data_IF_497539386579
#
_entry.id   IF_497539386579
#
_cell.length_a   1.000
_cell.length_b   1.000
_cell.length_c   1.000
_cell.angle_alpha   90.00
_cell.angle_beta   90.00
_cell.angle_gamma   90.00
#
_symmetry.space_group_name_H-M   'P 1'
#
loop_
_entity.id
_entity.type
_entity.pdbx_description
1 polymer ?
#
# COMPACT_ATOMS: atom_id res chain seq x y z
N UNK A 1 37.84 13.63 -21.62
CA UNK A 1 38.37 13.58 -20.09
C UNK A 1 37.09 13.88 -19.34
N UNK A 2 36.84 13.24 -18.46
CA UNK A 2 35.59 13.41 -17.33
C UNK A 2 36.44 14.26 -16.69
N UNK A 3 36.00 16.01 -16.09
CA UNK A 3 36.89 16.16 -14.92
C UNK A 3 36.23 15.85 -13.89
N UNK A 4 36.82 14.94 -13.27
CA UNK A 4 36.48 14.96 -11.62
C UNK A 4 36.18 16.78 -10.51
N UNK A 5 35.16 16.98 -10.33
CA UNK A 5 34.51 18.39 -10.13
C UNK A 5 34.86 18.28 -8.34
N UNK A 6 34.99 17.08 -7.54
CA UNK A 6 35.26 17.01 -6.49
C UNK A 6 35.53 15.70 -6.08
N UNK A 7 36.46 15.19 -4.94
CA UNK A 7 36.34 13.98 -4.51
C UNK A 7 35.79 14.72 -2.95
N UNK A 8 34.47 14.29 -2.79
CA UNK A 8 34.35 14.63 -1.49
C UNK A 8 34.55 13.83 -0.56
N UNK A 9 35.44 13.37 0.61
CA UNK A 9 36.29 12.71 1.27
C UNK A 9 35.14 13.05 2.18
N UNK A 10 34.53 11.39 2.71
CA UNK A 10 33.51 11.54 3.40
C UNK A 10 34.19 11.04 4.84
N UNK A 11 34.07 12.21 5.48
CA UNK A 11 34.93 11.90 6.43
C UNK A 11 34.39 10.48 6.93
N UNK A 12 35.46 9.54 8.07
CA UNK A 12 35.31 8.36 8.53
C UNK A 12 34.60 8.76 9.90
N UNK A 13 32.91 8.90 9.16
CA UNK A 13 31.82 8.53 10.83
C UNK A 13 32.02 7.11 10.71
N UNK A 14 31.92 6.95 12.27
CA UNK A 14 31.69 5.72 13.19
C UNK A 14 30.42 5.41 13.22
N UNK A 15 29.73 4.90 11.89
CA UNK A 15 28.68 4.71 12.36
C UNK A 15 29.09 3.18 12.24
N UNK A 16 27.81 2.08 13.42
CA UNK A 16 27.46 1.37 13.33
C UNK A 16 26.55 0.90 12.63
N UNK A 17 26.81 -0.06 11.64
CA UNK A 17 26.58 -0.75 10.62
C UNK A 17 26.00 -2.22 11.11
N UNK A 18 24.81 -2.46 11.27
CA UNK A 18 24.58 -4.16 11.61
C UNK A 18 23.80 -4.49 10.33
N UNK A 19 23.68 -5.89 9.57
CA UNK A 19 23.08 -6.48 8.81
C UNK A 19 22.58 -7.71 9.20
N UNK A 20 21.38 -8.13 8.99
CA UNK A 20 20.38 -9.24 9.45
C UNK A 20 19.73 -9.66 8.56
N UNK A 21 19.78 -11.14 7.92
CA UNK A 21 19.06 -11.77 6.72
C UNK A 21 17.50 -12.25 7.58
N UNK A 22 16.83 -11.91 7.10
CA UNK A 22 15.33 -13.27 7.81
C UNK A 22 14.68 -13.78 6.74
N UNK A 23 14.14 -15.03 7.49
CA UNK A 23 13.19 -16.35 6.15
C UNK A 23 12.04 -15.71 5.95
N UNK A 24 11.42 -14.28 6.67
CA UNK A 24 10.16 -14.22 6.46
C UNK A 24 10.25 -12.55 7.29
N UNK A 25 9.27 -11.82 6.37
CA UNK A 25 8.70 -10.02 6.67
C UNK A 25 7.91 -10.54 7.78
N UNK A 26 7.45 -11.45 8.83
CA UNK A 26 6.76 -11.58 10.31
C UNK A 26 8.50 -11.21 11.19
N UNK A 27 9.31 -12.31 10.57
CA UNK A 27 10.41 -12.18 11.85
C UNK A 27 11.11 -10.73 11.44
N UNK A 28 11.18 -10.24 10.48
CA UNK A 28 12.00 -8.55 10.46
C UNK A 28 11.05 -7.95 10.77
N UNK A 29 9.87 -7.72 11.09
CA UNK A 29 8.71 -7.09 11.57
C UNK A 29 9.06 -6.60 13.22
N UNK A 30 9.25 -8.53 14.15
CA UNK A 30 9.93 -8.46 15.52
C UNK A 30 10.82 -8.03 15.40
N UNK A 31 12.26 -7.87 14.69
CA UNK A 31 12.96 -7.05 14.51
C UNK A 31 12.80 -6.24 14.79
N UNK A 32 12.48 -4.99 13.75
CA UNK A 32 12.20 -3.76 14.08
C UNK A 32 11.92 -3.12 15.20
N UNK A 33 10.71 -3.77 15.61
CA UNK A 33 10.26 -3.47 17.10
C UNK A 33 11.07 -3.59 18.20
N UNK A 34 12.04 -4.62 18.56
CA UNK A 34 13.23 -4.87 19.00
C UNK A 34 14.38 -3.59 18.86
N UNK A 35 14.88 -3.55 17.54
CA UNK A 35 15.75 -2.52 17.65
C UNK A 35 15.33 -1.09 17.64
N UNK A 36 14.21 -0.78 17.06
CA UNK A 36 13.51 0.82 17.86
C UNK A 36 13.38 0.62 19.67
N UNK A 37 13.23 -0.02 20.23
CA UNK A 37 13.24 -0.36 21.81
C UNK A 37 15.15 -0.32 21.98
N UNK A 38 15.46 -0.65 21.22
CA UNK A 38 16.90 -0.94 21.93
C UNK A 38 17.45 0.75 21.76
N UNK A 39 17.26 0.98 20.48
CA UNK A 39 17.72 2.72 19.69
C UNK A 39 17.55 3.75 21.27
N UNK A 40 15.85 3.23 21.46
CA UNK A 40 15.21 4.20 22.53
C UNK A 40 16.18 4.00 23.98
N UNK A 41 16.57 2.71 24.14
CA UNK A 41 17.04 2.26 25.71
C UNK A 41 18.72 3.22 25.30
N UNK A 42 19.26 2.98 24.40
CA UNK A 42 20.59 3.42 23.49
C UNK A 42 20.51 5.43 24.23
N UNK A 43 19.16 5.78 24.46
CA UNK A 43 19.19 7.00 24.59
C UNK A 43 19.03 7.75 23.31
N UNK A 44 18.51 7.42 21.91
CA UNK A 44 18.15 7.87 20.83
C UNK A 44 16.83 8.58 21.25
N UNK A 45 16.72 9.68 20.81
CA UNK A 45 15.34 10.29 20.44
C UNK A 45 14.53 9.85 19.79
N UNK A 46 13.37 9.48 19.96
CA UNK A 46 12.51 8.49 19.20
C UNK A 46 12.03 8.99 17.90
N UNK A 47 12.10 10.49 17.96
CA UNK A 47 11.85 11.53 16.68
C UNK A 47 12.92 11.68 15.91
N UNK A 48 14.35 10.76 16.26
CA UNK A 48 15.31 10.65 15.02
C UNK A 48 15.26 9.49 14.71
N UNK A 49 14.92 8.46 15.22
CA UNK A 49 14.74 6.99 14.36
C UNK A 49 13.32 6.83 13.32
N UNK A 50 14.59 6.75 12.39
CA UNK A 50 13.62 6.09 10.68
C UNK A 50 13.71 4.96 10.77
N UNK A 51 12.35 3.85 10.09
CA UNK A 51 12.00 3.18 9.64
C UNK A 51 11.71 3.22 8.02
N UNK A 52 13.02 2.93 7.22
CA UNK A 52 13.10 3.23 5.59
C UNK A 52 12.45 1.85 4.87
N UNK A 53 11.22 1.82 4.15
CA UNK A 53 10.38 0.69 3.17
C UNK A 53 10.94 1.04 1.91
N UNK A 54 11.87 0.22 1.46
CA UNK A 54 11.79 0.14 -0.05
C UNK A 54 10.45 -0.65 -0.83
N UNK A 55 9.97 -0.99 -0.23
CA UNK A 55 8.36 -1.68 -0.86
C UNK A 55 7.22 -0.89 0.33
N UNK A 56 7.15 -0.10 -0.12
CA UNK A 56 5.64 0.42 0.59
C UNK A 56 4.80 -0.34 1.13
N UNK A 57 4.61 -1.38 0.26
CA UNK A 57 3.78 -2.72 0.65
C UNK A 57 3.99 -3.07 1.69
N UNK A 58 5.03 -2.85 2.88
CA UNK A 58 5.57 -3.92 4.29
C UNK A 58 4.35 -3.00 4.83
N UNK A 59 4.19 -1.62 4.80
CA UNK A 59 3.45 -0.59 5.84
C UNK A 59 2.17 -1.10 6.05
N UNK A 60 1.72 -1.85 5.32
CA UNK A 60 0.34 -2.29 5.66
C UNK A 60 0.64 -3.18 6.99
N UNK A 61 1.80 -3.77 6.71
CA UNK A 61 2.21 -5.29 7.07
C UNK A 61 2.33 -4.62 8.76
N UNK A 62 3.28 -3.77 8.50
CA UNK A 62 3.42 -2.60 10.00
C UNK A 62 2.51 -2.35 10.52
N UNK A 63 1.59 -1.61 10.00
CA UNK A 63 0.66 -1.18 10.76
C UNK A 63 -0.56 -2.40 11.25
N UNK A 64 -0.74 -3.03 10.79
CA UNK A 64 -1.96 -4.02 11.91
C UNK A 64 -0.74 -4.40 13.11
N UNK A 65 0.62 -4.33 12.97
CA UNK A 65 1.44 -4.71 14.31
C UNK A 65 1.83 -3.63 14.83
N UNK A 66 1.59 -2.27 14.93
CA UNK A 66 2.35 -1.29 15.73
C UNK A 66 0.40 -1.19 16.35
N UNK A 67 0.40 -1.85 17.33
CA UNK A 67 -1.12 -1.72 18.01
C UNK A 67 -0.49 -0.28 19.20
N UNK A 68 0.38 -0.32 19.68
CA UNK A 68 0.88 0.65 20.48
C UNK A 68 0.99 2.13 19.84
N UNK A 69 0.65 2.37 18.57
CA UNK A 69 0.69 3.41 17.90
C UNK A 69 2.31 3.94 18.02
N UNK A 70 3.50 3.43 18.12
CA UNK A 70 5.16 3.86 17.80
C UNK A 70 5.59 4.36 16.77
N UNK A 71 4.50 4.34 15.33
CA UNK A 71 5.30 4.67 14.28
C UNK A 71 3.91 5.78 13.97
N UNK A 72 4.91 6.78 13.16
CA UNK A 72 4.13 7.48 12.26
C UNK A 72 4.64 7.20 10.37
N UNK A 73 3.85 6.99 10.09
CA UNK A 73 3.79 6.62 8.65
C UNK A 73 3.75 7.78 7.70
N UNK A 74 5.00 8.81 7.49
CA UNK A 74 4.71 10.04 6.42
C UNK A 74 4.38 9.23 5.32
N UNK A 75 3.89 8.25 4.68
CA UNK A 75 3.43 7.78 3.55
C UNK A 75 1.77 8.44 3.61
N UNK A 76 1.58 7.85 5.16
CA UNK A 76 -0.29 7.56 5.03
C UNK A 76 -0.35 6.38 5.64
N UNK A 77 -1.22 5.89 6.07
CA UNK A 77 -2.07 4.77 6.48
C UNK A 77 -2.73 3.97 5.29
N UNK A 78 -2.64 2.75 5.01
CA UNK A 78 -3.12 2.29 3.92
C UNK A 78 -4.54 2.27 4.23
N UNK A 79 -5.74 2.28 3.06
CA UNK A 79 -6.91 1.56 3.49
C UNK A 79 -7.17 0.52 3.43
N UNK A 80 -5.92 -0.60 3.03
CA UNK A 80 -6.03 -2.25 2.78
C UNK A 80 -6.83 -2.95 3.77
N UNK A 81 -5.90 -2.26 4.71
CA UNK A 81 -6.35 -2.67 6.23
C UNK A 81 -7.83 -2.30 7.00
N UNK A 82 -8.68 -1.34 6.05
CA UNK A 82 -9.69 -0.86 6.63
C UNK A 82 -11.19 -1.86 6.25
N UNK A 83 -12.04 -1.40 7.03
CA UNK A 83 -13.74 -2.51 6.62
C UNK A 83 -13.87 -2.38 5.19
N UNK A 84 -13.84 -1.15 4.93
CA UNK A 84 -14.76 -0.88 3.13
C UNK A 84 -13.77 -1.48 2.06
N UNK A 85 -12.85 -1.60 2.32
CA UNK A 85 -11.55 -2.17 1.57
C UNK A 85 -11.87 -3.70 1.67
N UNK A 86 -11.88 -4.37 3.14
CA UNK A 86 -11.95 -5.45 3.37
C UNK A 86 -12.97 -6.44 2.16
N UNK A 87 -14.21 -5.88 3.17
CA UNK A 87 -15.30 -5.98 2.70
C UNK A 87 -15.59 -6.16 0.87
N UNK A 88 -15.41 -5.04 0.28
CA UNK A 88 -15.07 -4.79 -1.26
C UNK A 88 -14.42 -5.97 -1.67
N UNK A 89 -13.09 -5.82 -1.43
CA UNK A 89 -12.09 -7.57 -1.84
C UNK A 89 -12.93 -8.73 -1.42
N UNK A 90 -13.58 -8.90 -0.69
CA UNK A 90 -14.19 -10.23 0.01
C UNK A 90 -15.66 -10.44 -1.46
N UNK A 91 -16.06 -9.52 -1.50
CA UNK A 91 -17.10 -10.02 -2.34
C UNK A 91 -16.48 -9.94 -3.64
N UNK A 92 -14.99 -9.48 -4.19
CA UNK A 92 -14.93 -9.68 -5.36
C UNK A 92 -14.39 -11.01 -5.25
N UNK A 93 -13.61 -11.27 -4.69
CA UNK A 93 -12.98 -12.93 -4.61
C UNK A 93 -14.05 -13.93 -4.72
N UNK A 94 -15.18 -13.88 -3.34
CA UNK A 94 -16.58 -14.56 -3.44
C UNK A 94 -17.22 -14.98 -5.09
N UNK A 95 -17.43 -13.93 -5.74
CA UNK A 95 -17.94 -14.08 -7.13
C UNK A 95 -17.04 -14.32 -8.02
N UNK A 96 -15.83 -14.22 -7.83
CA UNK A 96 -14.81 -14.97 -8.56
C UNK A 96 -14.88 -16.33 -8.87
N UNK A 97 -14.05 -16.65 -7.41
CA UNK A 97 -14.13 -17.80 -7.26
C UNK A 97 -15.00 -18.52 -6.12
N UNK A 98 -15.73 -19.26 -5.99
CA UNK A 98 -16.99 -19.70 -5.36
C UNK A 98 -16.85 -20.87 -4.79
N UNK A 99 -15.12 -20.56 -4.15
CA UNK A 99 -14.63 -21.72 -2.88
C UNK A 99 -15.23 -21.43 -1.08
N UNK A 100 -15.52 -22.66 -0.44
CA UNK A 100 -15.99 -22.17 0.59
C UNK A 100 -14.87 -21.28 1.38
N UNK A 101 -13.67 -21.42 1.35
CA UNK A 101 -12.88 -20.15 2.44
C UNK A 101 -13.62 -18.77 2.05
N UNK A 102 -14.10 -18.26 0.45
CA UNK A 102 -14.89 -17.31 0.05
C UNK A 102 -16.43 -17.06 1.05
N UNK A 103 -16.92 -17.90 0.89
CA UNK A 103 -18.35 -18.22 1.42
C UNK A 103 -17.94 -17.91 2.97
N UNK A 104 -16.98 -18.28 4.13
CA UNK A 104 -16.92 -18.18 5.42
C UNK A 104 -16.41 -16.01 5.03
N UNK A 105 -15.34 -16.39 4.57
CA UNK A 105 -15.06 -14.90 4.47
C UNK A 105 -16.20 -13.85 4.34
N UNK A 106 -17.40 -13.97 3.55
CA UNK A 106 -18.75 -13.24 3.45
C UNK A 106 -19.18 -13.15 5.31
N UNK A 107 -19.50 -14.28 5.34
CA UNK A 107 -19.88 -14.46 6.75
C UNK A 107 -18.78 -13.78 7.93
N UNK A 108 -18.08 -14.08 8.22
CA UNK A 108 -16.96 -13.45 8.81
C UNK A 108 -16.98 -11.97 9.20
N UNK A 109 -17.03 -11.37 7.76
CA UNK A 109 -16.99 -9.96 7.40
C UNK A 109 -18.67 -9.24 8.36
N UNK A 110 -19.50 -10.49 8.17
CA UNK A 110 -20.62 -9.58 8.09
C UNK A 110 -21.69 -9.15 7.41
N UNK A 111 -21.50 -9.59 5.87
CA UNK A 111 -21.78 -8.90 4.54
C UNK A 111 -23.17 -9.68 4.56
N UNK A 112 -23.94 -8.93 4.07
CA UNK A 112 -25.42 -9.32 3.31
C UNK A 112 -25.21 -10.13 2.06
N UNK A 113 -25.05 -11.36 2.36
CA UNK A 113 -25.34 -11.98 1.32
C UNK A 113 -25.85 -12.44 0.51
N UNK A 114 -27.32 -11.81 1.22
CA UNK A 114 -28.54 -11.73 0.49
C UNK A 114 -28.65 -10.88 -0.79
N UNK A 115 -27.90 -9.79 -0.52
CA UNK A 115 -27.95 -8.81 -1.47
C UNK A 115 -27.10 -9.27 -2.35
N UNK A 116 -25.95 -9.55 -2.12
CA UNK A 116 -24.62 -9.84 -3.11
C UNK A 116 -25.50 -10.94 -4.22
N UNK A 117 -25.91 -11.81 -3.35
CA UNK A 117 -26.24 -13.22 -4.35
C UNK A 117 -27.51 -12.06 -5.65
N UNK A 118 -28.55 -11.60 -5.21
CA UNK A 118 -29.27 -11.05 -5.55
C UNK A 118 -28.98 -10.28 -6.47
N UNK A 119 -28.11 -8.91 -5.91
CA UNK A 119 -28.14 -7.38 -6.47
C UNK A 119 -26.60 -7.27 -7.08
N UNK A 120 -25.84 -8.05 -6.86
CA UNK A 120 -24.58 -8.07 -7.68
C UNK A 120 -24.65 -9.62 -8.37
N UNK A 121 -24.02 -10.55 -7.72
CA UNK A 121 -23.74 -11.76 -8.99
C UNK A 121 -24.01 -11.50 -10.31
N UNK A 122 -25.59 -11.97 -10.07
CA UNK A 122 -26.37 -11.85 -11.44
C UNK A 122 -26.28 -10.97 -12.67
N UNK A 123 -25.73 -9.85 -12.07
CA UNK A 123 -25.39 -8.72 -13.10
C UNK A 123 -23.75 -8.52 -13.53
N UNK A 124 -22.68 -9.71 -12.89
CA UNK A 124 -21.58 -9.20 -12.36
C UNK A 124 -20.96 -9.25 -14.05
N UNK A 125 -21.72 -10.03 -15.28
CA UNK A 125 -20.98 -10.52 -16.20
C UNK A 125 -21.77 -9.43 -17.65
N UNK A 126 -22.64 -8.77 -16.58
CA UNK A 126 -23.78 -7.95 -17.69
C UNK A 126 -23.25 -6.28 -17.80
N UNK A 127 -23.63 -5.66 -18.74
CA UNK A 127 -22.96 -3.79 -18.80
C UNK A 127 -23.67 -3.51 -17.70
N UNK A 128 -23.36 -2.69 -16.42
CA UNK A 128 -23.24 -1.95 -15.90
C UNK A 128 -24.04 -0.89 -16.11
N UNK A 129 -25.58 -0.40 -15.60
CA UNK A 129 -26.15 0.81 -15.60
C UNK A 129 -25.57 1.69 -14.24
N UNK A 130 -25.94 2.95 -14.20
CA UNK A 130 -25.06 4.21 -13.01
C UNK A 130 -25.73 3.92 -12.04
N UNK A 131 -27.17 3.32 -12.05
CA UNK A 131 -28.16 3.61 -11.28
C UNK A 131 -27.62 1.71 -9.89
N UNK A 132 -27.37 1.18 -10.98
CA UNK A 132 -26.71 -0.24 -10.63
C UNK A 132 -25.27 0.12 -9.98
N UNK A 133 -24.17 1.15 -10.25
CA UNK A 133 -23.28 1.48 -9.78
C UNK A 133 -23.22 1.93 -8.55
N UNK A 134 -24.14 3.06 -8.42
CA UNK A 134 -24.66 3.36 -7.35
C UNK A 134 -25.44 2.66 -6.40
N UNK A 135 -26.35 1.80 -6.56
CA UNK A 135 -27.12 1.04 -5.29
C UNK A 135 -25.64 -0.10 -5.01
N UNK A 136 -24.74 -0.38 -5.54
CA UNK A 136 -23.37 -1.11 -4.87
C UNK A 136 -22.90 0.18 -4.14
N UNK A 137 -22.46 0.94 -4.96
CA UNK A 137 -21.66 1.68 -4.05
C UNK A 137 -21.95 2.46 -2.50
N UNK A 138 -23.55 2.69 -2.71
CA UNK A 138 -24.20 2.88 -1.44
C UNK A 138 -24.34 1.71 -0.41
N UNK A 139 -23.98 0.50 -0.90
CA UNK A 139 -24.40 -1.20 -0.33
C UNK A 139 -23.05 -0.86 0.65
N UNK A 140 -21.86 -0.68 0.02
CA UNK A 140 -20.69 -0.64 0.51
C UNK A 140 -20.63 0.65 1.81
N UNK A 141 -21.11 1.93 1.18
CA UNK A 141 -20.70 2.86 2.14
C UNK A 141 -21.15 2.62 3.18
N UNK A 142 -22.30 2.41 3.00
CA UNK A 142 -23.19 1.86 4.46
C UNK A 142 -22.43 1.00 6.10
N UNK A 143 -21.53 0.41 5.13
CA UNK A 143 -20.28 -0.72 6.10
C UNK A 143 -19.00 0.08 6.44
N UNK A 144 -19.34 1.34 6.74
CA UNK A 144 -17.87 1.92 6.94
C UNK A 144 -18.40 3.17 7.75
N UNK A 145 -17.76 3.92 9.06
CA UNK A 145 -18.61 4.74 9.51
C UNK A 145 -17.58 5.74 9.87
N UNK A 146 -16.37 5.83 9.27
CA UNK A 146 -14.85 7.17 9.46
C UNK A 146 -15.14 7.26 8.24
N UNK A 147 -15.17 9.18 9.27
CA UNK A 147 -15.74 9.97 8.14
C UNK A 147 -14.58 10.17 6.79
N UNK A 148 -13.38 10.03 7.49
CA UNK A 148 -12.30 10.39 6.34
C UNK A 148 -12.32 9.48 5.69
N UNK A 149 -12.49 8.25 5.94
CA UNK A 149 -12.51 7.15 4.85
C UNK A 149 -13.68 6.96 3.89
N UNK A 150 -14.83 7.89 4.52
CA UNK A 150 -16.58 7.85 3.36
C UNK A 150 -15.94 9.35 2.63
N UNK A 151 -15.29 10.57 3.31
CA UNK A 151 -15.09 11.53 1.98
C UNK A 151 -14.13 11.01 0.94
N UNK A 152 -13.20 10.09 1.37
CA UNK A 152 -12.22 9.89 0.05
C UNK A 152 -12.84 8.71 -0.96
N UNK A 153 -13.41 8.28 0.03
CA UNK A 153 -14.40 6.99 -0.59
C UNK A 153 -15.24 7.51 -1.53
N UNK A 154 -16.00 8.73 -1.45
CA UNK A 154 -17.26 9.41 -2.07
C UNK A 154 -16.28 10.38 -3.41
N UNK A 155 -15.41 10.62 -3.63
CA UNK A 155 -14.55 11.19 -4.21
C UNK A 155 -14.47 10.30 -5.19
N UNK A 156 -14.04 8.99 -4.98
CA UNK A 156 -13.64 7.93 -6.31
C UNK A 156 -15.11 7.40 -6.59
N UNK A 157 -15.71 7.38 -6.12
CA UNK A 157 -17.28 7.30 -6.64
C UNK A 157 -17.76 8.23 -7.52
N UNK A 158 -17.82 9.14 -7.11
CA UNK A 158 -18.08 10.44 -7.39
C UNK A 158 -17.01 10.67 -9.61
N UNK A 159 -15.76 10.29 -8.90
CA UNK A 159 -14.88 10.41 -9.87
C UNK A 159 -15.46 9.05 -11.26
N UNK A 160 -15.48 8.30 -10.87
CA UNK A 160 -15.64 6.96 -11.52
C UNK A 160 -16.95 7.32 -12.17
N UNK A 161 -18.00 7.57 -11.55
CA UNK A 161 -19.53 8.00 -11.76
C UNK A 161 -19.50 8.63 -12.96
N UNK A 162 -18.87 9.67 -12.76
CA UNK A 162 -18.71 11.00 -14.21
C UNK A 162 -18.10 10.66 -15.25
N UNK A 163 -16.51 9.75 -15.02
CA UNK A 163 -15.95 9.12 -16.47
C UNK A 163 -16.97 7.91 -16.77
N UNK A 164 -16.98 7.01 -16.09
CA UNK A 164 -17.62 5.76 -16.83
C UNK A 164 -19.16 6.14 -17.90
N UNK A 165 -20.22 6.72 -16.62
CA UNK A 165 -21.22 7.07 -17.29
C UNK A 165 -21.92 8.53 -17.84
N UNK A 166 -20.55 9.51 -18.08
CA UNK A 166 -20.64 10.67 -19.15
C UNK A 166 -20.38 9.93 -20.76
N UNK A 167 -19.66 9.03 -21.12
CA UNK A 167 -19.13 9.16 -21.90
C UNK A 167 -19.80 7.36 -22.51
N UNK A 168 -20.69 7.15 -21.86
CA UNK A 168 -21.34 6.39 -22.49
C UNK A 168 -20.56 4.61 -22.67
N UNK A 169 -19.45 4.77 -21.88
CA UNK A 169 -18.80 3.22 -21.38
C UNK A 169 -19.76 1.83 -21.36
N UNK A 170 -19.91 1.01 -22.36
CA UNK A 170 -20.46 -0.59 -22.12
C UNK A 170 -19.52 -1.12 -21.05
N UNK A 171 -18.89 -1.01 -20.32
CA UNK A 171 -18.45 -1.68 -18.96
C UNK A 171 -19.02 -3.27 -18.41
N UNK A 172 -18.83 -3.41 -18.43
CA UNK A 172 -19.55 -5.35 -17.72
C UNK A 172 -19.46 -4.43 -15.62
N UNK A 173 -19.80 -5.10 -15.29
CA UNK A 173 -19.64 -4.65 -13.91
C UNK A 173 -19.00 -5.29 -13.45
N UNK A 174 -18.03 -6.40 -13.58
CA UNK A 174 -16.75 -7.12 -13.02
C UNK A 174 -15.60 -5.86 -13.63
N UNK A 175 -15.65 -5.36 -14.79
CA UNK A 175 -14.85 -4.47 -15.04
C UNK A 175 -14.68 -3.28 -14.20
N UNK A 176 -15.96 -2.49 -13.78
CA UNK A 176 -16.05 -1.24 -13.29
C UNK A 176 -15.59 -1.56 -11.54
N UNK A 177 -16.11 -2.68 -11.40
CA UNK A 177 -15.59 -3.38 -9.77
C UNK A 177 -14.29 -3.57 -9.71
N UNK A 178 -13.53 -3.97 -10.64
CA UNK A 178 -12.13 -3.74 -10.43
C UNK A 178 -11.73 -3.25 -10.73
N UNK A 179 -11.83 -1.74 -11.36
CA UNK A 179 -11.81 -0.55 -11.37
C UNK A 179 -11.57 0.43 -10.02
N UNK A 180 -12.79 0.07 -9.34
CA UNK A 180 -13.22 0.96 -8.18
C UNK A 180 -12.06 0.31 -7.08
N UNK A 181 -12.08 -1.38 -7.40
CA UNK A 181 -11.24 -1.87 -5.97
C UNK A 181 -9.69 -1.20 -6.34
N UNK A 182 -9.00 -1.52 -7.71
CA UNK A 182 -7.94 -0.39 -7.50
C UNK A 182 -7.90 1.15 -7.22
N UNK A 183 -8.74 1.50 -7.64
CA UNK A 183 -8.45 2.88 -7.25
C UNK A 183 -9.24 3.55 -5.75
N UNK A 184 -10.03 2.28 -4.92
CA UNK A 184 -10.08 2.31 -3.37
C UNK A 184 -8.83 2.05 -2.90
N UNK A 185 -7.91 0.78 -2.88
CA UNK A 185 -6.88 0.59 -2.91
C UNK A 185 -5.61 1.02 -2.57
N UNK A 186 -5.79 2.76 -3.53
CA UNK A 186 -4.81 3.70 -3.48
C UNK A 186 -5.08 5.03 -2.78
N UNK A 187 -5.78 4.97 -1.95
CA UNK A 187 -6.35 5.33 -1.16
C UNK A 187 -5.39 5.58 -0.10
N UNK A 188 -4.62 6.94 0.44
CA UNK A 188 -3.88 6.57 1.65
C UNK A 188 -4.47 8.01 2.36
N UNK A 189 -4.64 7.11 4.25
CA UNK A 189 -5.07 7.96 5.17
C UNK A 189 -4.16 8.90 6.01
N UNK A 190 -4.39 9.69 6.47
CA UNK A 190 -3.72 10.85 7.34
C UNK A 190 -3.29 9.90 8.89
N UNK A 191 -2.39 10.26 9.20
CA UNK A 191 -1.51 9.87 10.16
C UNK A 191 -1.70 10.79 11.03
N UNK A 192 -2.93 11.48 11.31
CA UNK A 192 -2.22 12.54 12.00
C UNK A 192 -2.15 12.34 14.06
N UNK A 193 -2.48 11.02 14.26
CA UNK A 193 -2.32 11.20 15.81
C UNK A 193 -1.36 9.51 15.95
N UNK A 194 0.08 9.57 15.10
CA UNK A 194 0.97 8.58 15.22
C UNK A 194 1.77 8.91 16.29
N UNK A 195 2.45 7.52 16.70
CA UNK A 195 4.04 7.99 16.96
C UNK A 195 4.88 8.75 16.66
N UNK A 196 6.07 8.39 17.46
CA UNK A 196 7.18 9.10 17.50
C UNK A 196 8.17 8.84 16.29
N UNK A 197 8.36 7.54 15.90
CA UNK A 197 9.57 6.95 14.86
C UNK A 197 9.04 6.64 13.48
N UNK A 198 9.45 7.68 12.90
CA UNK A 198 9.06 7.81 11.39
C UNK A 198 9.09 6.58 10.51
N UNK A 199 8.46 6.04 9.55
CA UNK A 199 8.15 5.16 8.74
C UNK A 199 7.72 6.09 7.53
N UNK A 200 9.07 5.95 6.69
CA UNK A 200 9.02 6.35 5.25
C UNK A 200 9.38 5.79 4.18
N UNK A 201 9.41 6.17 2.97
CA UNK A 201 10.20 5.40 1.64
C UNK A 201 11.11 5.72 1.18
N UNK A 202 11.89 5.18 0.38
CA UNK A 202 13.58 5.34 -0.01
C UNK A 202 13.55 6.76 -0.61
N UNK A 203 12.57 7.26 -1.12
CA UNK A 203 12.44 8.66 -2.10
C UNK A 203 12.14 9.81 -0.48
N UNK A 204 11.64 9.49 0.26
CA UNK A 204 11.32 10.59 1.42
C UNK A 204 12.22 10.76 2.18
N UNK A 205 13.44 10.16 2.15
CA UNK A 205 14.83 10.61 3.44
C UNK A 205 15.33 11.79 2.61
N UNK A 206 14.94 11.98 1.66
CA UNK A 206 15.77 13.16 1.16
C UNK A 206 16.13 14.51 2.00
N UNK A 207 17.08 14.78 2.25
CA UNK A 207 17.24 16.29 3.53
C UNK A 207 17.03 16.03 5.17
N UNK A 208 16.63 14.69 5.49
CA UNK A 208 15.95 14.62 6.76
C UNK A 208 17.00 14.05 7.31
N UNK A 209 17.86 14.62 8.70
CA UNK A 209 18.50 13.97 9.62
C UNK A 209 18.18 12.87 10.37
N UNK A 210 18.53 11.57 10.75
CA UNK A 210 18.36 10.99 11.71
C UNK A 210 19.22 10.43 12.20
N UNK A 211 19.44 9.61 13.52
CA UNK A 211 20.36 9.49 14.79
C UNK A 211 20.30 7.95 14.28
N UNK A 212 19.24 7.41 13.91
CA UNK A 212 18.90 5.73 13.76
C UNK A 212 18.50 5.74 12.23
N UNK A 213 18.81 4.37 11.63
CA UNK A 213 17.99 4.51 10.48
C UNK A 213 17.74 2.73 10.11
N UNK A 214 16.92 2.10 10.23
CA UNK A 214 16.28 0.91 10.14
C UNK A 214 15.50 0.46 8.64
N UNK A 215 16.56 -0.21 7.82
CA UNK A 215 16.37 -0.46 6.16
C UNK A 215 15.51 -1.53 6.32
N UNK A 216 14.51 -1.96 5.43
CA UNK A 216 13.52 -3.22 5.67
C UNK A 216 13.47 -3.64 4.63
N UNK A 217 13.90 -4.98 4.04
CA UNK A 217 13.70 -5.10 2.52
C UNK A 217 14.84 -5.12 1.64
N UNK A 218 16.15 -4.99 2.42
CA UNK A 218 17.35 -4.58 1.73
C UNK A 218 18.46 -5.43 0.26
N UNK A 219 17.14 -6.19 -0.29
CA UNK A 219 17.98 -7.30 -1.51
C UNK A 219 17.46 -6.60 -2.78
N UNK A 220 17.91 -7.29 -3.62
CA UNK A 220 18.14 -7.32 -5.13
C UNK A 220 16.78 -6.51 -5.74
N UNK A 221 15.24 -6.95 -5.25
CA UNK A 221 14.34 -6.73 -5.97
C UNK A 221 13.75 -5.39 -5.52
N UNK A 222 14.25 -4.84 -4.61
CA UNK A 222 14.40 -3.71 -4.10
C UNK A 222 14.74 -2.41 -4.09
N UNK A 223 16.59 -2.71 -3.69
CA UNK A 223 17.56 -2.08 -3.44
C UNK A 223 19.06 -2.49 -4.23
N UNK A 224 19.18 -2.18 -5.44
CA UNK A 224 18.36 -1.39 -6.14
C UNK A 224 17.33 -1.88 -7.55
N UNK A 225 16.30 -1.00 -7.45
CA UNK A 225 15.23 -1.85 -8.17
C UNK A 225 16.02 -1.71 -9.59
N UNK A 226 16.35 -2.77 -10.96
CA UNK A 226 16.92 -2.92 -11.35
C UNK A 226 15.13 -3.68 -12.12
N UNK A 227 15.32 -2.32 -13.52
CA UNK A 227 14.20 -2.30 -14.67
C UNK A 227 14.91 -3.32 -15.34
N UNK A 228 14.54 -4.51 -15.15
CA UNK A 228 15.18 -5.40 -16.47
C UNK A 228 14.13 -5.12 -17.64
N UNK A 229 13.19 -5.00 -17.84
CA UNK A 229 12.47 -4.59 -19.15
C UNK A 229 12.73 -3.18 -19.34
N UNK A 230 13.22 -2.31 -20.31
CA UNK A 230 13.11 -1.49 -21.02
C UNK A 230 11.91 -1.87 -21.72
N UNK A 231 11.16 -0.63 -21.81
CA UNK A 231 9.85 -0.93 -23.07
C UNK A 231 10.22 -0.89 -24.90
N UNK A 232 11.12 -0.10 -24.86
CA UNK A 232 11.75 0.65 -26.24
C UNK A 232 12.84 0.41 -26.37
N UNK A 233 14.11 -0.53 -25.62
CA UNK A 233 15.18 -0.81 -25.83
C UNK A 233 15.49 -2.30 -25.38
N UNK A 234 15.74 -3.14 -26.14
CA UNK A 234 16.09 -4.61 -26.02
C UNK A 234 17.68 -4.65 -25.51
N UNK A 235 17.45 -5.62 -24.16
CA UNK A 235 18.95 -6.02 -23.31
C UNK A 235 20.41 -5.90 -24.26
N UNK A 236 19.92 -6.51 -25.67
CA UNK A 236 21.28 -6.87 -27.16
C UNK A 236 21.36 -5.04 -27.06
N UNK A 237 20.10 -4.35 -27.82
CA UNK A 237 20.67 -2.86 -28.17
C UNK A 237 21.24 -2.29 -27.48
N UNK A 238 20.97 -2.15 -26.07
CA UNK A 238 21.88 -1.48 -24.76
C UNK A 238 23.16 -2.37 -24.32
N UNK A 239 23.09 -2.91 -24.21
CA UNK A 239 24.55 -3.47 -24.66
C UNK A 239 25.60 -3.17 -25.75
N UNK A 240 25.24 -3.21 -27.03
CA UNK A 240 25.64 -2.97 -27.95
C UNK A 240 26.25 -1.66 -27.90
N UNK A 241 25.03 -0.63 -27.39
CA UNK A 241 25.24 0.91 -27.42
C UNK A 241 26.11 1.80 -26.14
N UNK A 242 26.40 0.99 -25.08
CA UNK A 242 27.02 0.80 -24.27
C UNK A 242 26.34 1.41 -22.75
N UNK A 243 24.76 1.77 -23.09
CA UNK A 243 23.84 1.70 -22.39
C UNK A 243 23.57 1.16 -21.05
N UNK A 244 23.26 2.29 -19.71
CA UNK A 244 23.11 1.09 -18.54
C UNK A 244 21.74 0.33 -18.36
#
# INVERSE_FOLDING_TARGET
KKEIISEILLEETNKNIEIKGFSSRLNQLSYIKSSVVNCVNLGINPNKIAVILPDESFAATLELFDRENYFNFAMGKTILNKNIYQKSNAIYNYILENELKNIENIKFLNLDFEFIEKEIKPFWNKVCTKERFIQITDFLKNLEQNLEILEKYDEIVYKLNFVLFSQNFNLKLKDIYKIFLQKLAKISLDDAHSGKITVMGLLETRLIDFDAIIICDSNNSFIPKISLKDKFLSTKVKYLANLP
#
